data_IF_912808043014
#
_entry.id   IF_912808043014
#
_cell.length_a   1.000
_cell.length_b   1.000
_cell.length_c   1.000
_cell.angle_alpha   90.00
_cell.angle_beta   90.00
_cell.angle_gamma   90.00
#
_symmetry.space_group_name_H-M   'P 1'
#
loop_
_entity.id
_entity.type
_entity.pdbx_description
1 polymer ?
#
# COMPACT_ATOMS: atom_id res chain seq x y z
N UNK A 1 12.00 -16.51 -9.17
CA UNK A 1 12.07 -16.01 -10.12
C UNK A 1 11.16 -16.67 -10.97
N UNK A 2 10.67 -17.57 -10.87
CA UNK A 2 9.91 -18.22 -11.90
C UNK A 2 8.67 -17.65 -11.69
N UNK A 3 8.11 -16.84 -10.75
CA UNK A 3 6.65 -16.37 -10.53
C UNK A 3 7.12 -14.93 -11.46
N UNK A 4 8.10 -14.06 -11.64
CA UNK A 4 8.23 -13.22 -12.61
C UNK A 4 7.86 -13.19 -14.06
N UNK A 5 8.62 -14.23 -14.22
CA UNK A 5 8.72 -15.06 -16.05
C UNK A 5 7.28 -15.38 -16.20
N UNK A 6 6.87 -15.96 -15.41
CA UNK A 6 5.37 -16.23 -15.63
C UNK A 6 4.18 -15.16 -15.75
N UNK A 7 4.36 -14.23 -14.80
CA UNK A 7 3.65 -12.79 -14.64
C UNK A 7 3.95 -12.56 -16.61
N UNK A 8 5.26 -12.44 -16.90
CA UNK A 8 5.71 -11.97 -18.36
C UNK A 8 4.90 -12.58 -19.49
N UNK A 9 4.91 -13.77 -19.63
CA UNK A 9 4.47 -14.53 -20.43
C UNK A 9 2.61 -14.42 -20.68
N UNK A 10 1.97 -14.25 -19.30
CA UNK A 10 0.58 -13.88 -18.71
C UNK A 10 0.14 -12.08 -19.85
N UNK A 11 1.29 -11.46 -19.60
CA UNK A 11 0.85 -9.78 -20.26
C UNK A 11 0.39 -10.41 -21.38
N UNK A 12 0.65 -10.80 -22.39
CA UNK A 12 0.62 -11.09 -23.84
C UNK A 12 -1.14 -11.54 -23.85
N UNK A 13 -1.33 -11.96 -23.10
CA UNK A 13 -3.41 -12.76 -22.75
C UNK A 13 -3.72 -11.49 -21.86
N UNK A 14 -3.42 -10.31 -21.44
CA UNK A 14 -3.78 -9.30 -21.06
C UNK A 14 -4.72 -8.09 -21.82
N UNK A 15 -6.18 -7.74 -21.95
CA UNK A 15 -6.46 -6.77 -23.06
C UNK A 15 -6.02 -5.67 -22.62
N UNK A 16 -5.56 -4.71 -23.60
CA UNK A 16 -4.84 -3.36 -23.23
C UNK A 16 -6.06 -2.66 -22.54
N UNK A 17 -5.43 -1.56 -21.47
CA UNK A 17 -6.49 -0.68 -20.75
C UNK A 17 -7.68 0.17 -21.75
N UNK A 18 -8.71 0.47 -21.27
CA UNK A 18 -9.70 1.48 -22.59
C UNK A 18 -9.30 2.28 -22.71
N UNK A 19 -9.12 3.04 -21.21
CA UNK A 19 -8.40 4.35 -21.59
C UNK A 19 -7.34 4.79 -22.38
N UNK A 20 -6.18 3.71 -22.72
CA UNK A 20 -5.26 3.66 -23.77
C UNK A 20 -5.70 3.74 -25.20
N UNK A 21 -6.71 2.91 -25.04
CA UNK A 21 -7.34 2.60 -26.46
C UNK A 21 -8.26 4.06 -26.35
N UNK A 22 -8.79 4.44 -26.42
CA UNK A 22 -9.29 5.64 -26.36
C UNK A 22 -8.78 7.20 -26.60
N UNK A 23 -7.26 7.23 -25.72
CA UNK A 23 -6.60 8.02 -26.17
C UNK A 23 -5.85 8.12 -27.66
N UNK A 24 -5.94 6.63 -28.11
CA UNK A 24 -5.11 6.17 -29.33
C UNK A 24 -5.92 6.46 -30.51
N UNK A 25 -7.44 7.02 -30.07
CA UNK A 25 -8.47 7.61 -31.22
C UNK A 25 -8.89 5.89 -31.88
N UNK A 26 -8.99 4.89 -30.80
CA UNK A 26 -9.77 3.63 -31.09
C UNK A 26 -11.11 3.47 -30.30
N UNK A 27 -12.18 4.17 -30.15
CA UNK A 27 -13.18 4.65 -29.27
C UNK A 27 -14.25 3.44 -29.58
N UNK A 28 -13.83 2.70 -30.57
CA UNK A 28 -15.01 1.61 -30.51
C UNK A 28 -14.50 0.55 -29.78
N UNK A 29 -12.76 0.15 -29.81
CA UNK A 29 -12.34 -0.49 -29.10
C UNK A 29 -12.53 -0.67 -27.56
N UNK A 30 -12.42 0.75 -27.24
CA UNK A 30 -12.88 0.95 -25.55
C UNK A 30 -14.16 0.99 -25.12
N UNK A 31 -14.77 1.20 -26.03
CA UNK A 31 -16.57 0.97 -26.00
C UNK A 31 -17.26 -0.27 -25.78
N UNK A 32 -16.33 -1.35 -26.91
CA UNK A 32 -16.64 -3.05 -26.67
C UNK A 32 -15.68 -3.23 -25.15
N UNK A 33 -14.23 -2.82 -25.17
CA UNK A 33 -14.15 -3.52 -23.81
C UNK A 33 -14.93 -3.02 -22.70
N UNK A 34 -15.23 -1.88 -22.11
CA UNK A 34 -16.00 -1.39 -21.48
C UNK A 34 -17.54 -1.96 -21.49
N UNK A 35 -17.94 -2.21 -22.23
CA UNK A 35 -19.73 -3.01 -22.56
C UNK A 35 -19.16 -4.76 -21.93
N UNK A 36 -18.10 -4.96 -22.19
CA UNK A 36 -18.22 -6.88 -21.86
C UNK A 36 -17.54 -6.68 -20.37
N UNK A 37 -16.97 -6.02 -19.69
CA UNK A 37 -16.46 -5.39 -18.46
C UNK A 37 -16.95 -4.83 -17.49
N UNK A 38 -17.96 -3.50 -17.84
CA UNK A 38 -18.70 -2.97 -16.87
C UNK A 38 -20.34 -2.97 -17.54
N UNK A 39 -20.34 -2.69 -18.89
CA UNK A 39 -21.76 -3.03 -19.14
C UNK A 39 -22.21 -4.29 -19.08
N UNK A 40 -22.10 -5.57 -18.79
CA UNK A 40 -22.67 -7.22 -19.06
C UNK A 40 -23.10 -7.20 -20.32
N UNK A 41 -22.43 -6.91 -21.02
CA UNK A 41 -23.05 -7.04 -22.70
C UNK A 41 -23.71 -5.98 -23.15
N UNK A 42 -23.93 -5.02 -22.01
CA UNK A 42 -25.26 -3.77 -22.88
C UNK A 42 -24.51 -2.81 -23.32
N UNK A 43 -24.15 -2.28 -24.44
CA UNK A 43 -23.33 -0.97 -25.28
C UNK A 43 -24.23 -0.04 -24.79
N UNK A 44 -25.11 0.07 -24.12
CA UNK A 44 -25.63 1.36 -23.64
C UNK A 44 -26.15 1.39 -22.39
N UNK A 45 -25.47 0.71 -21.75
CA UNK A 45 -25.33 0.36 -20.06
C UNK A 45 -24.64 1.89 -19.58
N UNK A 46 -25.97 2.74 -18.76
CA UNK A 46 -25.41 3.86 -17.78
C UNK A 46 -24.04 4.17 -17.53
N UNK A 47 -23.67 3.24 -17.50
CA UNK A 47 -22.10 3.00 -16.80
C UNK A 47 -20.93 3.00 -17.83
N UNK A 48 -20.82 2.76 -19.09
CA UNK A 48 -20.22 2.67 -20.16
C UNK A 48 -20.53 3.88 -20.62
N UNK A 49 -21.65 4.67 -21.16
CA UNK A 49 -21.54 5.86 -21.47
C UNK A 49 -21.19 6.89 -20.41
N UNK A 50 -21.42 7.04 -19.03
CA UNK A 50 -20.87 7.41 -18.10
C UNK A 50 -18.88 7.59 -18.35
N UNK A 51 -18.61 6.88 -17.92
CA UNK A 51 -17.37 6.23 -18.51
C UNK A 51 -16.58 6.91 -19.61
N UNK A 52 -17.32 6.85 -20.85
CA UNK A 52 -16.61 7.49 -22.18
C UNK A 52 -16.53 9.05 -21.84
N UNK A 53 -18.20 9.56 -21.29
CA UNK A 53 -17.90 10.83 -21.06
C UNK A 53 -16.74 11.32 -20.14
N UNK A 54 -16.77 10.83 -19.02
CA UNK A 54 -15.39 10.80 -18.62
C UNK A 54 -13.86 11.02 -18.79
N UNK A 55 -14.31 10.13 -19.89
CA UNK A 55 -12.40 9.96 -20.76
C UNK A 55 -12.88 11.11 -21.56
N UNK A 56 -14.36 12.06 -22.70
CA UNK A 56 -13.76 12.80 -23.44
C UNK A 56 -13.42 13.61 -22.62
N UNK A 57 -13.95 14.14 -21.51
CA UNK A 57 -13.79 15.65 -20.73
C UNK A 57 -12.25 15.39 -20.26
N UNK A 58 -11.52 14.30 -19.41
CA UNK A 58 -10.38 14.36 -18.99
C UNK A 58 -9.20 14.64 -20.22
N UNK A 59 -9.84 14.21 -21.93
CA UNK A 59 -9.15 13.98 -22.57
C UNK A 59 -8.18 15.32 -23.53
N UNK A 60 -9.57 16.26 -23.53
CA UNK A 60 -9.74 17.58 -23.65
C UNK A 60 -8.41 17.92 -22.66
N UNK A 61 -8.80 18.05 -21.24
CA UNK A 61 -8.16 18.98 -20.80
C UNK A 61 -6.50 18.46 -20.59
N UNK A 62 -5.55 17.38 -20.39
CA UNK A 62 -4.91 17.10 -19.76
C UNK A 62 -3.55 16.85 -21.12
N UNK A 63 -3.99 16.12 -22.40
CA UNK A 63 -2.99 16.27 -23.46
C UNK A 63 -1.59 15.08 -23.18
N UNK A 64 -1.49 14.71 -22.03
CA UNK A 64 -0.15 14.35 -21.79
C UNK A 64 -0.02 12.64 -21.65
N UNK A 65 -1.41 11.88 -22.00
CA UNK A 65 -1.44 10.44 -22.23
C UNK A 65 -0.91 10.42 -24.07
N UNK A 66 -0.52 11.06 -24.82
CA UNK A 66 -0.40 11.21 -26.34
C UNK A 66 1.53 10.53 -25.94
N UNK A 67 2.56 10.87 -24.92
CA UNK A 67 3.50 10.91 -24.92
C UNK A 67 4.15 9.99 -24.14
N UNK A 68 5.31 8.87 -24.15
CA UNK A 68 5.88 7.82 -23.18
C UNK A 68 6.61 8.48 -22.43
N UNK A 69 7.18 9.53 -22.55
CA UNK A 69 8.31 10.35 -22.26
C UNK A 69 7.55 11.40 -21.34
N UNK A 70 6.52 11.60 -21.26
CA UNK A 70 6.33 12.88 -21.09
C UNK A 70 5.79 13.10 -19.28
N UNK A 71 6.82 12.78 -18.45
CA UNK A 71 6.58 13.03 -16.94
C UNK A 71 6.55 14.64 -16.23
N UNK A 72 6.29 15.50 -17.47
CA UNK A 72 5.86 16.95 -17.07
C UNK A 72 4.37 16.83 -16.42
N UNK A 73 3.80 15.67 -16.59
CA UNK A 73 2.27 16.10 -16.07
C UNK A 73 2.07 15.92 -14.76
N UNK A 74 3.25 15.25 -14.08
CA UNK A 74 3.26 14.66 -12.76
C UNK A 74 3.55 15.75 -11.20
N UNK A 75 4.48 16.87 -11.67
CA UNK A 75 4.58 18.04 -11.59
C UNK A 75 4.25 19.42 -11.77
N UNK A 76 3.31 19.17 -12.91
CA UNK A 76 3.02 20.44 -13.41
C UNK A 76 1.82 21.44 -12.08
N UNK A 77 1.24 20.52 -11.78
CA UNK A 77 -0.14 21.26 -10.44
C UNK A 77 0.62 20.75 -9.34
N UNK A 78 -0.39 21.57 -8.82
CA UNK A 78 -0.01 21.30 -7.44
C UNK A 78 -0.52 19.99 -6.76
N UNK A 79 -1.69 19.92 -7.17
CA UNK A 79 -2.68 18.28 -7.16
C UNK A 79 -1.74 17.07 -7.83
N UNK A 80 -1.51 16.90 -9.21
CA UNK A 80 -0.24 16.09 -8.82
C UNK A 80 1.08 15.59 -8.25
N UNK A 81 1.30 16.86 -7.58
CA UNK A 81 2.49 17.44 -6.65
C UNK A 81 2.14 16.44 -5.39
N UNK A 82 1.08 16.92 -4.81
CA UNK A 82 0.47 16.16 -3.57
C UNK A 82 0.32 14.59 -3.66
N UNK A 83 -0.26 14.37 -5.00
CA UNK A 83 -0.41 12.86 -5.07
C UNK A 83 0.60 12.21 -5.25
N UNK A 84 1.49 12.54 -6.16
CA UNK A 84 3.23 12.25 -5.64
C UNK A 84 3.23 12.09 -4.27
N UNK A 85 3.69 13.14 -3.37
CA UNK A 85 3.82 12.95 -2.41
C UNK A 85 3.04 12.31 -0.98
N UNK A 86 1.78 11.85 -1.61
CA UNK A 86 1.38 11.08 -1.03
C UNK A 86 1.75 9.26 -1.02
N UNK A 87 1.91 9.18 -2.30
CA UNK A 87 2.27 7.98 -3.04
C UNK A 87 3.78 7.41 -1.95
N UNK A 88 4.18 8.77 -2.43
CA UNK A 88 5.64 8.68 -1.80
C UNK A 88 5.54 8.43 -0.48
N UNK A 89 5.15 9.08 0.35
CA UNK A 89 5.02 8.74 1.86
C UNK A 89 3.97 7.80 2.49
N UNK A 90 3.20 7.01 1.80
CA UNK A 90 2.84 5.57 2.04
C UNK A 90 3.61 4.41 1.46
N UNK A 91 4.89 4.96 0.51
CA UNK A 91 5.59 3.65 -0.15
C UNK A 91 7.06 3.84 1.54
N UNK A 92 6.94 4.90 1.81
CA UNK A 92 8.56 5.28 3.02
C UNK A 92 7.80 4.67 4.55
N UNK A 93 6.44 4.91 4.22
CA UNK A 93 5.52 4.47 5.67
C UNK A 93 5.50 2.77 5.76
N UNK A 94 4.92 2.12 4.66
CA UNK A 94 5.07 0.96 4.71
C UNK A 94 6.20 0.12 4.97
N UNK A 95 7.61 0.65 4.09
CA UNK A 95 8.49 0.36 4.67
C UNK A 95 9.43 0.58 6.01
N UNK A 96 9.10 1.36 6.65
CA UNK A 96 9.65 2.44 7.91
C UNK A 96 8.60 1.52 9.50
N UNK A 97 7.67 0.97 8.96
CA UNK A 97 6.91 0.51 9.68
C UNK A 97 7.48 -0.87 10.75
N UNK A 98 8.70 -1.28 10.22
CA UNK A 98 9.37 -2.48 10.44
C UNK A 98 9.30 -3.84 10.15
N UNK A 99 8.73 -3.93 9.02
CA UNK A 99 8.73 -5.32 8.04
C UNK A 99 10.16 -5.99 8.04
N UNK A 100 10.23 -5.07 7.22
CA UNK A 100 11.95 -5.46 7.36
C UNK A 100 12.76 -6.20 8.21
N UNK A 101 12.92 -5.41 9.75
CA UNK A 101 13.72 -6.10 10.59
C UNK A 101 12.78 -7.26 11.09
N UNK A 102 11.45 -7.17 11.41
CA UNK A 102 10.67 -8.63 11.73
C UNK A 102 11.35 -9.64 10.85
N UNK A 103 11.57 -9.82 9.68
CA UNK A 103 12.18 -10.95 8.93
C UNK A 103 13.19 -10.99 8.88
N UNK A 104 14.25 -9.97 9.83
CA UNK A 104 15.87 -10.34 9.86
C UNK A 104 16.05 -10.87 11.25
N UNK A 105 15.01 -10.44 11.83
CA UNK A 105 14.96 -10.64 13.62
C UNK A 105 14.56 -12.32 14.04
N UNK A 106 13.57 -12.82 13.35
CA UNK A 106 13.17 -14.09 13.20
C UNK A 106 14.17 -15.01 13.74
N UNK A 107 15.24 -15.39 12.87
CA UNK A 107 16.29 -16.52 13.42
C UNK A 107 16.99 -15.91 14.76
N UNK A 108 17.32 -14.77 14.91
CA UNK A 108 18.57 -14.55 16.12
C UNK A 108 17.27 -14.42 17.57
N UNK A 109 15.50 -14.71 16.93
CA UNK A 109 14.87 -14.30 18.05
C UNK A 109 14.64 -15.80 18.36
N UNK A 110 14.43 -16.73 17.54
CA UNK A 110 13.91 -18.27 17.55
C UNK A 110 15.89 -18.76 18.15
N UNK A 111 16.84 -18.66 18.16
CA UNK A 111 17.57 -19.09 18.63
C UNK A 111 17.70 -18.60 20.00
N UNK A 112 17.27 -17.32 20.98
CA UNK A 112 17.57 -17.04 22.22
C UNK A 112 16.16 -18.19 22.36
N UNK A 113 14.91 -18.23 21.85
CA UNK A 113 14.11 -19.14 22.59
C UNK A 113 14.44 -20.47 22.52
N UNK A 114 15.50 -20.95 22.24
CA UNK A 114 15.90 -22.09 22.40
C UNK A 114 15.45 -23.07 20.93
N UNK A 115 15.13 -22.42 20.14
CA UNK A 115 14.55 -23.37 18.90
C UNK A 115 15.24 -23.52 18.01
N UNK A 116 16.82 -24.15 17.88
CA UNK A 116 18.26 -24.50 17.40
C UNK A 116 17.91 -25.40 16.09
N UNK A 117 16.53 -26.01 15.67
CA UNK A 117 16.66 -26.70 14.70
C UNK A 117 15.99 -25.89 13.35
N UNK A 118 16.91 -26.07 12.35
CA UNK A 118 16.80 -25.74 11.14
C UNK A 118 15.19 -25.77 10.40
N UNK A 119 14.97 -27.27 10.84
CA UNK A 119 13.75 -27.64 9.90
C UNK A 119 12.07 -26.66 10.74
N UNK A 120 12.34 -27.04 12.25
CA UNK A 120 11.03 -25.78 12.88
C UNK A 120 11.65 -24.68 12.56
N UNK A 121 12.28 -23.75 12.70
CA UNK A 121 12.47 -22.42 11.96
C UNK A 121 11.97 -22.32 10.53
N UNK A 122 12.08 -23.45 10.33
CA UNK A 122 11.50 -23.10 8.26
C UNK A 122 9.69 -23.79 8.68
N UNK A 123 9.44 -24.36 9.30
CA UNK A 123 8.04 -25.07 9.42
C UNK A 123 7.61 -22.96 10.11
N UNK A 124 8.16 -22.51 11.06
CA UNK A 124 7.66 -21.45 11.59
C UNK A 124 7.73 -20.43 10.32
N UNK A 125 8.45 -19.89 10.08
CA UNK A 125 8.52 -19.17 8.95
C UNK A 125 7.24 -19.51 7.70
N UNK A 126 6.94 -20.58 7.44
CA UNK A 126 5.72 -21.42 6.34
C UNK A 126 4.53 -20.93 6.94
N UNK A 127 3.99 -21.22 8.42
CA UNK A 127 3.26 -20.82 8.93
C UNK A 127 3.18 -19.27 9.18
N UNK A 128 4.29 -18.27 9.46
CA UNK A 128 3.58 -16.98 9.48
C UNK A 128 3.39 -16.89 8.16
N UNK A 129 4.17 -16.87 6.85
CA UNK A 129 3.79 -16.89 5.22
C UNK A 129 2.68 -16.99 5.17
N UNK A 130 2.21 -18.43 5.47
CA UNK A 130 0.39 -18.61 5.27
C UNK A 130 -0.77 -17.88 5.75
N UNK A 131 -0.30 -17.55 7.49
CA UNK A 131 -1.09 -16.57 7.90
C UNK A 131 -1.10 -15.15 7.35
N UNK A 132 0.34 -14.65 7.12
CA UNK A 132 0.00 -13.46 6.64
C UNK A 132 -0.82 -13.20 4.67
N UNK A 133 -0.85 -14.47 4.31
CA UNK A 133 -1.29 -14.62 3.10
C UNK A 133 -2.70 -14.51 3.29
N UNK A 134 -3.18 -15.55 4.42
CA UNK A 134 -4.70 -15.36 4.59
C UNK A 134 -5.61 -13.95 5.60
N UNK A 135 -4.56 -13.43 6.36
CA UNK A 135 -4.48 -11.84 6.81
C UNK A 135 -4.49 -11.02 5.60
N UNK A 136 -3.93 -11.27 4.46
CA UNK A 136 -3.55 -10.34 3.82
C UNK A 136 -4.95 -9.76 2.57
N UNK A 137 -5.40 -11.18 2.44
CA UNK A 137 -6.88 -11.91 1.89
C UNK A 137 -7.94 -11.06 2.58
N UNK A 138 -7.97 -10.90 3.91
CA UNK A 138 -9.25 -10.65 4.62
C UNK A 138 -8.97 -9.65 4.50
N UNK A 139 -7.86 -8.50 4.78
CA UNK A 139 -7.13 -7.35 4.59
C UNK A 139 -8.17 -6.71 2.82
N UNK A 140 -7.72 -7.02 2.36
CA UNK A 140 -8.23 -7.00 1.04
C UNK A 140 -9.46 -6.54 0.67
N UNK A 141 -10.40 -7.41 1.38
CA UNK A 141 -11.81 -7.25 1.52
C UNK A 141 -12.16 -6.36 2.32
N UNK A 142 -11.43 -5.89 3.65
CA UNK A 142 -12.02 -5.17 4.46
C UNK A 142 -11.64 -3.64 4.02
N UNK A 143 -10.52 -3.16 2.97
CA UNK A 143 -10.66 -2.33 2.30
C UNK A 143 -11.87 -1.48 1.77
N UNK A 144 -12.92 -2.26 0.95
CA UNK A 144 -13.99 -1.81 0.09
C UNK A 144 -14.82 -1.74 0.99
N UNK A 145 -14.85 -2.18 2.60
CA UNK A 145 -16.00 -1.92 3.41
C UNK A 145 -15.57 -0.59 3.87
N UNK A 146 -14.37 -0.56 4.48
CA UNK A 146 -14.16 0.55 5.62
C UNK A 146 -13.28 1.67 5.12
N UNK A 147 -12.78 0.98 4.10
CA UNK A 147 -11.99 2.42 3.55
C UNK A 147 -10.91 2.18 4.01
N UNK A 148 -9.51 3.08 3.11
CA UNK A 148 -8.33 3.25 2.85
C UNK A 148 -7.43 3.78 3.76
N UNK A 149 -7.81 4.98 5.04
CA UNK A 149 -7.59 5.32 5.99
C UNK A 149 -7.31 5.13 6.88
N UNK A 150 -8.37 4.75 7.57
CA UNK A 150 -9.11 4.11 9.28
C UNK A 150 -8.73 2.76 9.02
N UNK A 151 -8.16 1.90 7.98
CA UNK A 151 -7.25 0.69 7.83
C UNK A 151 -6.17 1.35 8.03
N UNK A 152 -5.88 2.13 7.79
CA UNK A 152 -3.70 2.56 7.71
C UNK A 152 -3.91 2.87 9.01
N UNK A 153 -4.71 4.01 9.97
CA UNK A 153 -4.79 4.46 11.08
C UNK A 153 -4.69 2.91 12.02
N UNK A 154 -5.84 2.35 12.13
CA UNK A 154 -5.96 0.93 12.67
C UNK A 154 -4.50 0.43 12.44
N UNK A 155 -3.70 0.20 11.32
CA UNK A 155 -2.99 -0.77 11.33
C UNK A 155 -1.64 -0.03 12.11
N UNK A 156 -1.34 1.31 11.74
CA UNK A 156 -0.46 2.05 12.62
C UNK A 156 -0.49 1.82 14.45
N UNK A 157 -1.96 2.18 14.54
CA UNK A 157 -1.67 2.30 15.81
C UNK A 157 -1.86 0.73 16.54
N UNK A 158 -2.27 0.00 16.04
CA UNK A 158 -2.27 -1.39 16.33
C UNK A 158 -0.61 -2.00 16.32
N UNK A 159 0.53 -1.69 15.44
CA UNK A 159 1.82 -2.03 15.59
C UNK A 159 2.28 -1.05 16.74
N UNK A 160 2.04 0.34 16.61
CA UNK A 160 2.49 0.69 18.17
C UNK A 160 2.27 0.19 19.22
N UNK A 161 1.05 -0.41 19.90
CA UNK A 161 1.14 -1.40 20.84
C UNK A 161 1.93 -2.61 21.10
N UNK A 162 1.49 -3.27 19.53
CA UNK A 162 2.07 -4.02 19.72
C UNK A 162 4.22 -3.77 19.99
N UNK A 163 4.67 -2.90 19.30
CA UNK A 163 6.24 -2.74 18.94
C UNK A 163 6.18 -2.24 21.07
N UNK A 164 5.57 -1.62 21.36
CA UNK A 164 5.86 -1.66 23.20
C UNK A 164 5.57 -2.52 24.13
N UNK A 165 4.88 -3.87 23.48
CA UNK A 165 4.64 -5.42 23.42
C UNK A 165 6.16 -6.12 23.58
N UNK A 166 6.48 -6.05 22.13
CA UNK A 166 7.43 -6.16 21.65
C UNK A 166 8.94 -5.55 22.26
N UNK A 167 9.03 -4.44 22.76
CA UNK A 167 10.09 -4.02 23.60
C UNK A 167 10.34 -4.60 24.76
N UNK A 168 9.19 -4.42 25.15
CA UNK A 168 9.28 -4.75 27.02
C UNK A 168 9.66 -6.06 26.61
N UNK A 169 8.79 -7.09 26.35
CA UNK A 169 9.55 -8.30 26.19
C UNK A 169 10.94 -8.93 25.93
N UNK A 170 11.43 -7.89 24.71
CA UNK A 170 13.16 -7.98 24.48
C UNK A 170 13.64 -7.87 25.35
N UNK A 171 13.27 -6.45 26.50
CA UNK A 171 14.26 -5.85 27.12
C UNK A 171 14.51 -6.95 28.69
N UNK A 172 13.08 -7.32 29.07
CA UNK A 172 13.21 -8.61 30.00
C UNK A 172 14.08 -9.96 29.47
N UNK A 173 13.95 -10.21 28.13
CA UNK A 173 14.67 -11.45 27.36
C UNK A 173 16.74 -11.05 27.54
N UNK A 174 16.50 -9.72 27.55
CA UNK A 174 18.02 -9.07 27.51
C UNK A 174 18.10 -9.32 29.19
N UNK A 175 18.09 -9.28 29.68
CA UNK A 175 18.85 -9.32 31.78
C UNK A 175 18.16 -11.52 31.83
N UNK A 176 17.04 -11.25 31.75
CA UNK A 176 16.74 -13.16 32.51
C UNK A 176 17.47 -13.59 31.82
N UNK A 177 17.24 -14.41 29.94
CA UNK A 177 17.51 -15.06 29.30
C UNK A 177 16.74 -16.66 29.23
N UNK A 178 15.62 -16.28 30.11
CA UNK A 178 14.69 -17.32 29.70
C UNK A 178 14.33 -17.48 28.78
N UNK A 179 13.49 -18.89 28.36
CA UNK A 179 12.40 -19.53 27.27
C UNK A 179 11.54 -18.95 27.21
N UNK A 180 10.79 -18.81 28.53
CA UNK A 180 9.68 -18.30 28.18
C UNK A 180 9.52 -16.72 27.73
N UNK A 181 10.54 -15.96 27.93
CA UNK A 181 11.18 -14.49 27.36
C UNK A 181 10.97 -14.98 26.03
N UNK A 182 11.60 -15.50 25.53
CA UNK A 182 12.19 -15.47 23.77
C UNK A 182 10.52 -15.95 23.05
N UNK A 183 9.92 -16.64 23.47
CA UNK A 183 8.70 -17.38 22.95
C UNK A 183 7.37 -15.77 23.10
N UNK A 184 7.54 -14.92 24.37
CA UNK A 184 6.77 -13.63 24.40
C UNK A 184 6.99 -12.73 23.35
N UNK A 185 8.51 -12.64 22.85
CA UNK A 185 8.71 -11.79 21.99
C UNK A 185 8.47 -12.42 20.46
N UNK A 186 8.81 -13.41 20.09
CA UNK A 186 8.07 -13.80 19.35
C UNK A 186 6.48 -13.98 18.88
N UNK A 187 5.57 -14.33 20.06
CA UNK A 187 4.21 -14.39 19.85
C UNK A 187 3.79 -12.23 19.73
N UNK A 188 4.46 -11.43 19.95
CA UNK A 188 4.58 -10.21 19.39
C UNK A 188 4.58 -9.81 17.92
N UNK A 189 5.58 -10.64 17.92
CA UNK A 189 6.30 -9.87 16.29
C UNK A 189 5.04 -10.55 15.20
N UNK A 190 5.06 -12.30 15.67
CA UNK A 190 3.45 -12.42 15.05
C UNK A 190 2.29 -12.17 14.93
N UNK A 191 2.18 -11.15 16.24
CA UNK A 191 0.60 -10.25 16.12
C UNK A 191 1.39 -8.80 15.38
N UNK A 192 2.37 -8.65 15.62
CA UNK A 192 2.45 -7.24 14.55
C UNK A 192 2.72 -7.38 13.13
N UNK A 193 2.81 -8.90 12.60
CA UNK A 193 2.97 -9.40 11.17
C UNK A 193 1.89 -9.34 10.93
N UNK A 194 0.54 -9.75 11.78
CA UNK A 194 -0.65 -10.20 11.31
C UNK A 194 -1.57 -8.99 11.28
N UNK A 195 -1.25 -7.50 11.99
CA UNK A 195 -1.74 -6.60 11.80
C UNK A 195 -1.33 -5.80 10.53
N UNK A 196 0.26 -5.45 10.24
CA UNK A 196 0.06 -5.05 9.51
C UNK A 196 0.48 -5.86 8.14
N UNK A 197 0.06 -6.95 8.05
CA UNK A 197 -0.51 -7.75 6.79
C UNK A 197 -2.40 -7.52 6.32
N UNK A 198 -3.05 -7.04 7.28
CA UNK A 198 -4.50 -6.86 7.32
C UNK A 198 -4.41 -5.11 6.49
N UNK A 199 -3.94 -4.11 7.16
CA UNK A 199 -3.49 -3.09 7.06
C UNK A 199 -2.32 -2.35 5.72
N UNK A 200 -1.16 -2.38 5.68
CA UNK A 200 -0.49 -2.33 4.49
C UNK A 200 -0.16 -3.29 3.70
N UNK A 201 0.09 -4.41 3.65
CA UNK A 201 -0.06 -5.17 2.35
C UNK A 201 -0.73 -4.97 1.56
N UNK A 202 -2.44 -4.39 1.57
CA UNK A 202 -2.95 -4.52 0.42
C UNK A 202 -3.39 -2.87 -0.22
N UNK A 203 -2.77 -1.83 0.69
CA UNK A 203 -2.76 -1.00 0.68
C UNK A 203 -0.91 -0.39 0.22
N UNK A 204 0.11 -0.53 -0.29
CA UNK A 204 1.46 -0.52 -0.08
C UNK A 204 1.39 -0.20 -1.95
N UNK A 205 1.96 -0.10 -2.74
CA UNK A 205 2.74 0.66 -3.60
C UNK A 205 3.51 -0.77 -4.31
N UNK A 206 3.31 -1.65 -5.03
CA UNK A 206 4.55 -2.75 -5.37
C UNK A 206 5.86 -2.31 -5.43
N UNK A 207 6.35 -1.49 -6.71
CA UNK A 207 7.42 -1.01 -7.33
C UNK A 207 7.81 -0.19 -6.33
N UNK A 208 7.50 1.01 -5.76
CA UNK A 208 7.96 1.98 -4.74
C UNK A 208 9.16 1.15 -3.53
N UNK A 209 7.83 0.42 -3.11
CA UNK A 209 7.98 -0.47 -1.91
C UNK A 209 9.31 -1.12 -2.02
N UNK A 210 9.38 -1.89 -3.66
CA UNK A 210 10.61 -2.98 -3.50
C UNK A 210 11.82 -2.55 -3.59
N UNK A 211 11.97 -1.07 -4.42
CA UNK A 211 12.94 -0.51 -4.56
C UNK A 211 13.25 0.22 -3.55
N UNK A 212 12.82 0.19 -2.33
CA UNK A 212 13.23 0.66 -1.01
C UNK A 212 13.57 -0.17 -0.01
N UNK A 213 12.69 -1.37 -0.29
CA UNK A 213 13.34 -2.28 0.33
C UNK A 213 14.61 -2.50 0.47
N UNK A 214 15.02 -2.59 -0.81
CA UNK A 214 16.33 -3.36 -0.76
C UNK A 214 17.63 -2.24 -0.15
N UNK A 215 16.80 -0.77 -0.32
CA UNK A 215 18.11 0.48 0.25
C UNK A 215 17.90 -0.33 1.75
N UNK A 216 16.91 0.01 2.81
CA UNK A 216 16.55 0.26 4.07
C UNK A 216 16.93 -0.89 4.52
N UNK A 217 16.47 -2.19 3.82
CA UNK A 217 16.17 -3.53 4.60
C UNK A 217 17.74 -4.33 4.49
N UNK A 218 18.38 -4.01 3.48
CA UNK A 218 19.56 -4.15 3.05
C UNK A 218 21.03 -2.92 3.97
N UNK A 219 20.96 -1.82 3.71
CA UNK A 219 21.84 -1.17 4.38
C UNK A 219 21.77 -0.54 5.74
N UNK A 220 20.43 -0.07 6.27
CA UNK A 220 20.74 0.26 7.28
C UNK A 220 19.92 -0.47 8.28
N UNK A 221 19.21 -1.67 8.34
CA UNK A 221 18.68 -2.65 9.90
C UNK A 221 20.23 -3.18 10.08
N UNK A 222 21.07 -3.83 9.05
CA UNK A 222 22.31 -4.70 9.75
C UNK A 222 22.61 -3.72 10.88
N UNK A 223 23.02 -2.35 10.25
CA UNK A 223 23.78 -1.78 11.13
C UNK A 223 23.25 -0.91 12.25
N UNK A 224 22.02 -1.09 12.07
CA UNK A 224 21.45 -0.18 13.13
C UNK A 224 21.23 -2.00 14.11
N UNK A 225 21.01 -2.95 13.94
CA UNK A 225 20.92 -4.05 14.75
C UNK A 225 22.26 -4.53 15.46
N UNK A 226 23.37 -4.56 14.71
CA UNK A 226 25.02 -4.08 15.86
C UNK A 226 25.39 -3.41 16.17
N UNK A 227 25.03 -2.16 16.28
CA UNK A 227 24.75 -0.70 17.21
C UNK A 227 24.20 -0.82 18.66
N UNK A 228 22.82 -0.99 17.73
CA UNK A 228 21.18 -0.94 19.00
C UNK A 228 20.66 -1.97 19.11
N UNK A 229 20.90 -3.15 18.65
CA UNK A 229 20.46 -4.52 19.22
C UNK A 229 18.95 -4.37 19.54
N UNK A 230 18.48 -4.38 20.63
CA UNK A 230 16.92 -4.54 20.90
C UNK A 230 16.22 -3.34 21.43
N UNK A 231 16.69 -2.11 21.77
CA UNK A 231 16.66 -0.54 21.49
C UNK A 231 16.36 -0.07 19.77
N UNK A 232 16.38 -0.85 19.11
CA UNK A 232 15.75 -0.57 17.63
C UNK A 232 14.50 -0.86 17.70
N UNK A 233 13.72 -1.37 18.50
CA UNK A 233 12.42 -1.45 19.08
C UNK A 233 11.92 -0.07 19.67
N UNK A 234 12.57 0.94 19.99
CA UNK A 234 12.21 1.63 20.05
C UNK A 234 11.94 2.85 19.23
N UNK A 235 12.72 2.70 18.24
CA UNK A 235 12.26 3.88 17.03
C UNK A 235 11.43 3.29 16.57
N UNK A 236 10.81 2.20 15.99
CA UNK A 236 8.96 1.46 15.84
C UNK A 236 8.37 1.71 16.56
N UNK A 237 8.54 2.43 17.98
CA UNK A 237 7.43 3.05 19.01
C UNK A 237 6.88 3.96 18.91
N UNK A 238 8.03 4.95 18.65
CA UNK A 238 8.16 6.41 18.05
C UNK A 238 7.57 6.33 17.36
N UNK A 239 8.04 5.77 16.02
CA UNK A 239 7.84 6.03 14.69
C UNK A 239 6.10 5.64 13.88
N UNK A 240 5.64 4.29 14.42
CA UNK A 240 4.47 4.34 14.30
C UNK A 240 3.28 5.26 14.97
N UNK A 241 3.29 6.19 15.83
CA UNK A 241 2.32 7.40 16.02
C UNK A 241 2.63 8.11 15.39
N UNK A 242 4.17 8.31 15.29
CA UNK A 242 4.45 10.06 14.10
C UNK A 242 4.12 9.28 12.79
N UNK A 243 3.62 8.05 12.09
CA UNK A 243 3.52 7.99 10.81
C UNK A 243 1.78 8.27 10.67
N UNK A 244 1.11 7.53 11.82
CA UNK A 244 -0.17 7.67 12.72
C UNK A 244 -0.59 9.03 12.26
N UNK A 245 -0.12 10.25 13.01
CA UNK A 245 -0.32 11.19 13.28
C UNK A 245 -0.18 12.07 11.76
N UNK A 246 0.91 11.89 10.75
CA UNK A 246 1.17 12.50 9.15
C UNK A 246 -0.27 11.72 8.70
N UNK A 247 -0.73 10.73 8.60
CA UNK A 247 -1.69 9.85 8.05
C UNK A 247 -3.03 10.61 8.28
N UNK A 248 -3.04 10.89 9.30
CA UNK A 248 -4.35 11.62 9.52
C UNK A 248 -4.14 12.92 9.84
N UNK A 249 -3.44 13.54 9.00
CA UNK A 249 -3.63 15.11 8.71
C UNK A 249 -3.30 15.12 6.88
N UNK A 250 -2.68 14.02 6.95
CA UNK A 250 -2.03 14.39 5.49
C UNK A 250 -2.74 13.76 4.38
N UNK A 251 -3.35 12.26 4.25
CA UNK A 251 -3.87 11.49 3.95
C UNK A 251 -5.64 11.65 3.57
N UNK A 252 -6.21 12.13 2.50
CA UNK A 252 -7.60 12.12 2.22
C UNK A 252 -7.64 10.77 2.07
N UNK A 253 -9.16 10.47 2.55
CA UNK A 253 -9.70 9.27 1.93
C UNK A 253 -10.36 8.85 0.85
N UNK A 254 -9.89 7.86 0.03
CA UNK A 254 -10.19 7.89 -1.28
C UNK A 254 -11.24 6.42 -2.02
N UNK A 255 -12.26 6.09 -0.91
CA UNK A 255 -13.27 5.48 -0.86
C UNK A 255 -14.58 6.04 -1.86
N UNK A 256 -14.84 5.01 -2.44
CA UNK A 256 -16.22 5.27 -3.89
C UNK A 256 -15.89 6.69 -4.69
N UNK A 257 -14.67 6.66 -4.58
CA UNK A 257 -14.06 7.89 -6.43
C UNK A 257 -13.96 7.67 -7.22
N UNK A 258 -14.16 7.52 -8.38
CA UNK A 258 -13.70 7.60 -9.76
C UNK A 258 -11.97 7.97 -9.50
N UNK A 259 -11.31 7.43 -10.64
CA UNK A 259 -9.74 7.92 -10.97
C UNK A 259 -9.91 9.42 -11.46
N UNK A 260 -11.12 10.12 -11.66
CA UNK A 260 -11.33 11.09 -12.46
C UNK A 260 -11.91 12.41 -11.07
N UNK A 261 -12.65 11.63 -10.30
CA UNK A 261 -13.40 12.16 -8.75
C UNK A 261 -12.32 12.46 -8.26
N UNK A 262 -11.00 11.37 -8.09
CA UNK A 262 -10.07 12.12 -7.29
C UNK A 262 -9.16 12.82 -7.11
N UNK A 263 -9.08 13.92 -8.35
CA UNK A 263 -8.58 14.94 -9.52
C UNK A 263 -9.11 15.77 -8.52
N UNK A 264 -10.17 16.15 -8.28
CA UNK A 264 -11.37 17.36 -7.04
C UNK A 264 -10.73 17.24 -6.05
N UNK A 265 -10.69 16.44 -5.45
CA UNK A 265 -9.78 16.06 -3.80
C UNK A 265 -8.84 17.04 -3.62
N UNK A 266 -7.65 17.19 -4.65
CA UNK A 266 -6.93 18.12 -4.30
C UNK A 266 -6.75 18.77 -5.12
N UNK A 267 -7.70 19.54 -5.36
CA UNK A 267 -8.10 21.13 -6.08
C UNK A 267 -7.83 21.97 -4.99
N UNK A 268 -7.55 23.02 -4.43
CA UNK A 268 -7.61 23.96 -3.38
C UNK A 268 -9.32 24.73 -3.85
N UNK A 269 -9.76 25.20 -2.85
CA UNK A 269 -11.27 25.01 -2.11
C UNK A 269 -11.65 26.33 -3.25
N UNK A 270 -11.39 27.30 -3.86
CA UNK A 270 -11.89 27.99 -5.15
C UNK A 270 -12.06 27.30 -6.39
N UNK A 271 -11.85 26.61 -6.72
CA UNK A 271 -11.48 25.61 -8.32
C UNK A 271 -12.31 24.25 -7.87
N UNK A 272 -13.29 23.69 -6.90
CA UNK A 272 -13.92 23.19 -6.28
C UNK A 272 -15.35 23.88 -6.57
N UNK A 273 -15.71 25.20 -6.32
CA UNK A 273 -16.87 26.16 -6.52
C UNK A 273 -17.06 26.45 -7.58
N UNK A 274 -15.69 26.51 -8.50
CA UNK A 274 -16.15 26.81 -9.91
C UNK A 274 -16.49 25.24 -10.36
N UNK A 275 -16.18 24.22 -10.40
CA UNK A 275 -16.24 22.89 -10.58
C UNK A 275 -18.13 22.58 -10.68
N UNK A 276 -18.20 22.81 -9.02
CA UNK A 276 -19.84 22.45 -8.94
C UNK A 276 -20.90 23.50 -9.39
N UNK A 277 -20.12 24.85 -9.67
CA UNK A 277 -21.18 25.98 -10.62
C UNK A 277 -20.73 25.42 -12.10
N UNK A 278 -19.72 24.81 -12.12
CA UNK A 278 -20.19 24.43 -13.84
C UNK A 278 -20.95 23.09 -13.91
N UNK A 279 -20.91 22.16 -12.99
CA UNK A 279 -22.10 21.09 -12.91
C UNK A 279 -23.53 21.79 -13.14
N UNK A 280 -23.61 22.44 -12.42
CA UNK A 280 -24.99 22.82 -11.84
C UNK A 280 -25.84 23.53 -13.33
N UNK A 281 -24.91 24.23 -13.97
CA UNK A 281 -25.14 25.25 -15.47
C UNK A 281 -25.21 23.85 -16.51
N UNK A 282 -24.80 22.80 -16.44
CA UNK A 282 -24.95 21.65 -17.43
C UNK A 282 -26.17 20.28 -17.14
N UNK A 283 -26.74 20.65 -15.63
CA UNK A 283 -27.84 20.01 -15.46
C UNK A 283 -29.25 21.03 -15.78
N UNK A 284 -29.05 21.75 -16.16
CA UNK A 284 -30.57 22.74 -16.73
C UNK A 284 -31.18 22.93 -18.32
#
# INVERSE_FOLDING_TARGET
>A
MAFPGLCIVLVWALPEKPRWQYVHGKRDKAKTMLTRYHGEGNPNSIWVEMQLREYEEYLELDGAGKRWWDYRALFKDKASRYRLACNCTIAIFGQGAGNGPTSYFIPAVLDIAGITDSITQLNLNLGLNIMQFGLALFGASLVDKVGRRPLLLFSNIGCAIVWIGATISSSINANTGSKSSGSAVMAMIFLFDAIFSVGFTPLQALYPVEVLTTLVNQFAYPVALEKIKWKTYLVFVLWCPIQALVIYFFIPETKNRTLEELDDIYLPGQELEESISGEEEIGT
#
